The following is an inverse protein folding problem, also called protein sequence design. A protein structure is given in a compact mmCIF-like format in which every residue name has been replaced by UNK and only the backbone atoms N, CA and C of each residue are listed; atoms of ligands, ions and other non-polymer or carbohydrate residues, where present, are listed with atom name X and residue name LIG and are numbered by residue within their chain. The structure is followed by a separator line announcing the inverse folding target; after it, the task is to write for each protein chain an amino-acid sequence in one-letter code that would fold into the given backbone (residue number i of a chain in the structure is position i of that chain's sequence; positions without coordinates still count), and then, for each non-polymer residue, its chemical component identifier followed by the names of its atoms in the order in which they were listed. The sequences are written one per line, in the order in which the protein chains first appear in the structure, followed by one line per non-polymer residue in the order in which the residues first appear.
data_IF_361502497417
#
_entry.id   IF_361502497417
#
_cell.length_a   1.000
_cell.length_b   1.000
_cell.length_c   1.000
_cell.angle_alpha   90.00
_cell.angle_beta   90.00
_cell.angle_gamma   90.00
#
_symmetry.space_group_name_H-M   'P 1'
#
loop_
_entity.id
_entity.type
_entity.pdbx_description
1 polymer ?
#
# COMPACT_ATOMS: atom_id res chain seq x y z
N UNK A 1 41.71 19.23 34.21
CA UNK A 1 41.62 18.52 35.56
C UNK A 1 41.49 19.76 36.33
N UNK A 2 40.00 20.03 37.12
CA UNK A 2 40.03 20.81 38.06
C UNK A 2 38.90 20.57 38.90
N UNK A 3 39.09 20.79 40.02
CA UNK A 3 38.19 19.89 41.06
C UNK A 3 36.82 20.63 41.60
N UNK A 4 36.13 19.30 42.01
CA UNK A 4 35.45 19.27 43.18
C UNK A 4 34.28 20.33 43.83
N UNK A 5 33.22 19.77 44.15
CA UNK A 5 32.50 19.89 44.85
C UNK A 5 31.50 21.19 45.58
N UNK A 6 30.12 21.20 45.37
CA UNK A 6 29.20 21.95 46.44
C UNK A 6 27.84 21.59 46.28
N UNK A 7 27.03 20.18 46.78
CA UNK A 7 26.62 20.24 48.39
C UNK A 7 25.00 21.11 47.97
N UNK A 8 24.19 20.08 48.05
CA UNK A 8 22.42 20.41 48.38
C UNK A 8 21.82 21.47 48.61
N UNK A 9 20.94 21.42 48.18
CA UNK A 9 19.48 22.17 48.53
C UNK A 9 18.74 21.01 48.10
N UNK A 10 17.66 20.83 49.93
CA UNK A 10 16.84 20.07 49.92
C UNK A 10 15.48 21.12 49.90
N UNK A 11 14.47 21.26 48.82
CA UNK A 11 13.20 22.18 49.46
C UNK A 11 12.10 20.65 49.25
N UNK A 12 11.42 20.78 50.31
CA UNK A 12 10.29 20.00 50.48
C UNK A 12 8.94 20.78 49.73
N UNK A 13 8.18 19.28 49.04
CA UNK A 13 6.77 19.26 49.22
C UNK A 13 5.89 20.42 48.37
N UNK A 14 4.98 19.62 47.50
CA UNK A 14 3.78 20.02 47.57
C UNK A 14 2.90 18.77 46.41
N UNK A 15 2.71 17.68 46.94
CA UNK A 15 2.03 16.76 46.62
C UNK A 15 0.54 16.92 46.55
N UNK A 16 0.18 17.62 44.74
CA UNK A 16 -1.16 17.49 44.68
C UNK A 16 -2.09 15.99 44.25
N UNK A 17 -2.82 16.14 45.45
CA UNK A 17 -3.54 14.50 45.19
C UNK A 17 -4.70 15.22 44.81
N UNK A 18 -4.84 15.06 42.99
CA UNK A 18 -6.15 15.51 42.34
C UNK A 18 -6.91 14.40 42.60
N UNK A 19 -8.34 13.80 43.20
CA UNK A 19 -9.51 12.57 43.23
C UNK A 19 -9.91 12.05 41.74
N UNK A 20 -8.62 11.05 41.44
CA UNK A 20 -9.61 10.44 40.23
C UNK A 20 -10.51 9.96 40.51
N UNK A 21 -11.61 10.28 40.02
CA UNK A 21 -13.17 9.71 39.53
C UNK A 21 -12.43 8.72 38.59
N UNK A 22 -12.42 7.36 39.18
CA UNK A 22 -12.83 6.19 38.08
C UNK A 22 -14.18 5.72 37.17
N UNK A 23 -14.51 6.51 36.15
CA UNK A 23 -15.45 6.08 35.68
C UNK A 23 -14.41 5.17 35.08
N UNK A 24 -15.00 4.19 35.45
CA UNK A 24 -15.15 2.66 34.06
C UNK A 24 -16.03 2.34 33.23
N UNK A 25 -15.44 2.97 32.41
CA UNK A 25 -15.85 2.73 30.93
C UNK A 25 -15.26 1.51 30.72
N UNK A 26 -15.75 0.55 30.33
CA UNK A 26 -15.62 -0.95 29.99
C UNK A 26 -15.74 -0.46 28.58
N UNK A 27 -14.39 0.15 27.68
CA UNK A 27 -14.09 -0.01 26.92
C UNK A 27 -14.10 -1.69 26.43
N UNK A 28 -14.97 -2.28 25.68
CA UNK A 28 -14.97 -3.50 25.06
C UNK A 28 -14.13 -2.81 23.72
N UNK A 29 -12.52 -3.14 23.85
CA UNK A 29 -11.86 -2.93 22.47
C UNK A 29 -12.49 -3.99 21.46
N UNK A 30 -13.67 -4.16 20.86
CA UNK A 30 -13.81 -4.19 20.11
C UNK A 30 -12.92 -4.06 18.67
N UNK A 31 -11.74 -4.83 18.57
CA UNK A 31 -10.63 -4.69 17.54
C UNK A 31 -10.96 -5.12 16.59
N UNK A 32 -11.52 -4.17 15.62
CA UNK A 32 -12.20 -4.07 14.24
C UNK A 32 -10.60 -4.55 13.41
N UNK A 33 -10.23 -5.88 13.33
CA UNK A 33 -9.42 -5.88 12.23
C UNK A 33 -10.00 -5.62 10.94
N UNK A 34 -9.35 -4.29 10.67
CA UNK A 34 -9.38 -3.77 9.27
C UNK A 34 -8.15 -4.58 8.36
N UNK A 35 -8.68 -5.81 8.27
CA UNK A 35 -8.01 -6.56 7.23
C UNK A 35 -7.51 -5.49 5.75
N UNK A 36 -6.32 -5.26 6.26
CA UNK A 36 -5.86 -4.53 5.37
C UNK A 36 -5.16 -5.79 4.11
N UNK A 37 -6.61 -5.73 2.81
CA UNK A 37 -6.33 -6.29 2.17
C UNK A 37 -5.16 -6.00 1.44
N UNK A 38 -4.31 -7.00 1.11
CA UNK A 38 -2.44 -6.83 -0.07
C UNK A 38 -3.44 -6.49 -1.39
N UNK A 39 -3.37 -5.81 -1.65
CA UNK A 39 -3.68 -5.41 -3.30
C UNK A 39 -2.03 -6.05 -3.76
N UNK A 40 -2.11 -7.35 -4.13
CA UNK A 40 -1.30 -8.04 -5.17
C UNK A 40 -1.03 -7.51 -6.61
N UNK A 41 -0.37 -6.71 -6.82
CA UNK A 41 -0.16 -6.00 -8.20
C UNK A 41 -0.44 -6.85 -9.45
N UNK A 42 -1.19 -6.54 -10.57
CA UNK A 42 -1.59 -7.51 -11.29
C UNK A 42 -2.28 -8.98 -10.69
N UNK A 43 -2.33 -9.15 -9.89
CA UNK A 43 -3.10 -10.49 -9.41
C UNK A 43 -4.65 -10.63 -10.39
N UNK A 44 -5.35 -9.27 -10.37
CA UNK A 44 -6.58 -9.24 -11.22
C UNK A 44 -6.45 -8.90 -12.41
N UNK A 45 -5.80 -8.41 -13.06
CA UNK A 45 -5.67 -8.01 -14.28
C UNK A 45 -5.20 -9.83 -14.65
N UNK A 46 -3.99 -10.68 -13.95
CA UNK A 46 -3.70 -11.47 -15.16
C UNK A 46 -4.77 -12.87 -14.82
N UNK A 47 -5.36 -12.80 -13.38
CA UNK A 47 -7.00 -13.68 -13.63
C UNK A 47 -7.81 -13.63 -14.39
N UNK A 48 -7.87 -12.44 -14.90
CA UNK A 48 -8.86 -11.74 -15.79
C UNK A 48 -8.96 -11.68 -17.00
N UNK A 49 -7.15 -11.91 -17.57
CA UNK A 49 -6.71 -12.06 -19.08
C UNK A 49 -6.16 -13.62 -19.61
N UNK A 50 -5.88 -14.40 -18.53
CA UNK A 50 -5.73 -15.93 -18.53
C UNK A 50 -6.42 -16.78 -17.83
N UNK A 51 -7.88 -16.11 -17.70
CA UNK A 51 -9.12 -17.46 -17.40
C UNK A 51 -9.40 -17.87 -18.73
N UNK A 52 -9.60 -18.89 -18.31
CA UNK A 52 -10.46 -19.69 -19.50
C UNK A 52 -11.54 -18.98 -20.78
N UNK A 53 -12.19 -18.64 -19.61
CA UNK A 53 -13.59 -17.40 -20.23
C UNK A 53 -12.99 -16.86 -21.08
N UNK A 54 -11.87 -15.95 -20.32
CA UNK A 54 -10.90 -14.99 -21.20
C UNK A 54 -10.32 -14.88 -22.83
N UNK A 55 -9.48 -16.73 -22.68
CA UNK A 55 -9.00 -17.22 -23.59
C UNK A 55 -9.42 -17.26 -24.59
N UNK A 56 -10.35 -18.23 -24.39
CA UNK A 56 -11.70 -18.38 -25.56
C UNK A 56 -11.93 -17.49 -26.45
N UNK A 57 -12.95 -15.55 -25.47
CA UNK A 57 -13.38 -15.11 -25.97
C UNK A 57 -12.86 -13.47 -26.67
N UNK A 58 -11.08 -13.82 -26.33
CA UNK A 58 -10.11 -12.92 -27.01
C UNK A 58 -9.83 -13.63 -28.13
N UNK A 59 -9.70 -15.31 -28.07
CA UNK A 59 -9.18 -16.18 -29.19
C UNK A 59 -7.34 -15.70 -29.25
N UNK A 60 -6.79 -16.06 -27.67
CA UNK A 60 -5.28 -16.14 -27.18
C UNK A 60 -4.73 -16.93 -27.42
N UNK A 61 -3.28 -17.07 -28.66
CA UNK A 61 -2.97 -17.90 -29.04
C UNK A 61 -2.32 -18.68 -28.01
N UNK A 62 -1.58 -20.00 -28.27
CA UNK A 62 -0.54 -20.36 -27.29
C UNK A 62 0.69 -19.64 -26.59
N UNK A 63 1.08 -19.05 -27.89
CA UNK A 63 2.12 -18.20 -27.73
C UNK A 63 2.02 -16.93 -27.00
N UNK A 64 0.67 -16.65 -27.16
CA UNK A 64 0.23 -14.89 -26.40
C UNK A 64 0.44 -15.41 -24.96
N UNK A 65 -0.71 -16.94 -24.78
CA UNK A 65 -0.52 -17.12 -23.44
C UNK A 65 0.59 -17.16 -22.31
N UNK A 66 1.81 -18.09 -23.57
CA UNK A 66 2.83 -18.08 -22.58
C UNK A 66 3.78 -16.72 -22.33
N UNK A 67 3.53 -15.89 -23.72
CA UNK A 67 4.36 -14.61 -23.18
C UNK A 67 3.50 -13.79 -21.89
N UNK A 68 2.08 -13.62 -21.99
CA UNK A 68 1.49 -12.83 -20.62
C UNK A 68 2.00 -13.61 -19.77
N UNK A 69 1.72 -14.96 -19.60
CA UNK A 69 2.94 -15.50 -18.41
C UNK A 69 4.11 -14.62 -18.15
N UNK A 70 4.92 -15.11 -18.77
CA UNK A 70 6.48 -14.60 -18.97
C UNK A 70 6.25 -13.25 -17.77
N UNK A 71 5.71 -12.43 -18.75
CA UNK A 71 5.34 -11.07 -18.34
C UNK A 71 4.49 -10.73 -16.97
N UNK A 72 3.55 -11.48 -16.67
CA UNK A 72 3.42 -11.51 -15.08
C UNK A 72 4.15 -11.60 -14.52
N UNK A 73 5.19 -13.05 -14.74
CA UNK A 73 6.14 -13.25 -13.67
C UNK A 73 7.43 -12.48 -13.28
N UNK A 74 7.50 -12.19 -14.63
CA UNK A 74 8.90 -11.06 -13.82
C UNK A 74 8.67 -9.91 -13.82
N UNK A 75 7.26 -9.01 -13.96
CA UNK A 75 6.84 -7.94 -13.51
C UNK A 75 6.32 -8.32 -11.85
N UNK A 76 6.13 -9.59 -11.37
CA UNK A 76 5.68 -9.60 -10.27
C UNK A 76 6.90 -9.54 -9.07
N UNK A 77 8.24 -10.32 -9.63
CA UNK A 77 9.29 -10.37 -9.02
C UNK A 77 9.66 -9.06 -8.86
N UNK A 78 9.89 -8.34 -9.88
CA UNK A 78 10.12 -6.72 -9.82
C UNK A 78 9.31 -6.33 -8.74
N UNK A 79 7.83 -6.08 -8.49
CA UNK A 79 7.25 -5.49 -7.47
C UNK A 79 7.37 -6.64 -6.07
N UNK A 80 7.44 -7.55 -6.16
CA UNK A 80 7.61 -7.70 -5.01
C UNK A 80 9.14 -7.56 -4.43
N UNK A 81 10.37 -7.40 -5.16
CA UNK A 81 11.58 -6.42 -4.63
C UNK A 81 11.53 -5.27 -4.35
N UNK A 82 10.50 -3.99 -4.97
CA UNK A 82 10.17 -3.10 -4.73
C UNK A 82 9.32 -2.99 -3.24
N UNK A 83 8.62 -4.03 -2.50
CA UNK A 83 7.62 -4.15 -1.82
C UNK A 83 8.59 -4.73 -0.36
N UNK A 84 9.50 -5.91 -0.91
CA UNK A 84 10.27 -5.85 0.39
C UNK A 84 11.34 -5.04 0.67
N UNK A 85 11.63 -3.90 -0.59
CA UNK A 85 12.73 -2.86 0.05
C UNK A 85 11.54 -1.88 0.94
N UNK A 86 10.36 -2.05 1.00
CA UNK A 86 9.65 -1.50 1.50
C UNK A 86 9.14 -1.86 3.09
N UNK A 87 10.12 -1.21 3.98
CA UNK A 87 9.41 -1.70 5.86
C UNK A 87 8.11 -2.32 6.16
N UNK A 88 8.04 -3.23 6.06
CA UNK A 88 6.57 -3.95 6.01
C UNK A 88 5.24 -2.47 7.04
N UNK A 89 6.21 -2.07 8.03
CA UNK A 89 5.48 -0.85 8.63
C UNK A 89 6.66 0.51 8.96
N UNK A 90 6.31 1.51 7.83
CA UNK A 90 6.56 2.66 8.89
C UNK A 90 5.71 2.97 10.10
N UNK A 91 4.50 2.30 10.01
CA UNK A 91 3.87 2.58 11.51
C UNK A 91 4.78 2.67 12.27
N UNK A 92 5.41 2.11 12.93
CA UNK A 92 6.70 2.35 14.27
C UNK A 92 7.37 3.79 13.75
N UNK A 93 7.75 4.10 12.52
CA UNK A 93 8.52 5.26 12.41
C UNK A 93 7.59 6.04 12.13
N UNK A 94 6.08 6.35 11.89
CA UNK A 94 5.55 7.39 12.08
C UNK A 94 5.00 7.39 13.35
N UNK A 95 4.45 6.43 14.25
CA UNK A 95 4.24 6.29 15.87
C UNK A 95 5.08 7.01 16.49
N UNK A 96 6.65 6.86 16.20
CA UNK A 96 7.66 7.72 17.00
C UNK A 96 7.87 9.00 16.85
N UNK A 97 7.13 9.51 15.02
CA UNK A 97 7.44 11.18 15.11
C UNK A 97 6.17 11.75 15.71
N UNK A 98 4.98 10.52 15.86
CA UNK A 98 3.46 11.19 16.18
C UNK A 98 3.52 10.95 18.24
N UNK A 99 4.36 10.10 18.36
CA UNK A 99 4.45 9.86 19.82
C UNK A 99 5.68 10.29 20.63
N UNK A 100 6.32 11.33 19.79
CA UNK A 100 7.85 12.00 20.30
C UNK A 100 7.43 13.75 21.20
N UNK A 101 7.78 13.78 22.23
CA UNK A 101 7.24 15.41 22.89
C UNK A 101 7.48 16.58 21.99
N UNK A 102 7.52 16.20 21.04
CA UNK A 102 7.77 17.12 19.70
C UNK A 102 7.67 17.00 18.20
N UNK A 103 6.74 17.38 17.08
CA UNK A 103 6.95 16.86 16.17
C UNK A 103 7.88 17.55 15.28
N UNK A 104 8.92 16.37 14.66
CA UNK A 104 9.76 16.33 13.90
C UNK A 104 9.51 16.45 12.30
N UNK A 105 9.27 17.67 11.98
CA UNK A 105 8.69 17.86 10.61
C UNK A 105 9.98 17.45 9.21
N UNK A 106 11.60 17.72 10.32
CA UNK A 106 12.13 17.44 8.82
C UNK A 106 12.52 16.29 8.95
N UNK A 107 12.45 14.86 9.99
CA UNK A 107 12.26 13.71 9.65
C UNK A 107 10.58 12.87 9.22
N UNK A 108 9.69 13.68 9.53
CA UNK A 108 8.66 13.48 8.71
C UNK A 108 8.53 13.83 6.98
N UNK A 109 9.61 14.66 6.59
CA UNK A 109 9.57 15.27 5.22
C UNK A 109 10.40 14.25 4.78
N UNK A 110 11.50 13.91 4.93
CA UNK A 110 12.30 12.82 4.65
C UNK A 110 11.92 11.28 4.64
N UNK A 111 11.45 11.25 5.56
CA UNK A 111 10.31 9.85 5.61
C UNK A 111 9.37 9.68 4.60
N UNK A 112 8.61 11.13 4.16
CA UNK A 112 8.11 11.18 3.09
C UNK A 112 8.78 11.30 1.40
N UNK A 113 9.58 11.64 1.69
CA UNK A 113 10.32 11.94 0.22
C UNK A 113 11.51 10.95 -0.03
N UNK A 114 11.87 10.04 0.82
CA UNK A 114 12.28 8.64 0.25
C UNK A 114 10.87 7.86 -0.38
N UNK A 115 10.00 8.19 -0.10
CA UNK A 115 8.41 7.22 -0.55
C UNK A 115 8.11 7.85 -2.17
N UNK A 116 8.50 8.98 -2.39
CA UNK A 116 8.29 9.34 -3.65
C UNK A 116 9.64 8.76 -4.75
N UNK A 117 10.49 8.53 -4.85
CA UNK A 117 11.19 7.69 -6.00
C UNK A 117 10.54 6.41 -5.99
N UNK A 118 10.34 5.70 -5.04
CA UNK A 118 10.06 4.11 -4.89
C UNK A 118 8.79 4.21 -5.67
N UNK A 119 7.72 5.18 -5.08
CA UNK A 119 6.40 5.07 -5.96
C UNK A 119 6.33 5.42 -7.22
N UNK A 120 7.22 6.34 -7.30
CA UNK A 120 7.70 6.37 -9.06
C UNK A 120 8.03 4.92 -9.99
N UNK A 121 9.09 5.00 -9.07
CA UNK A 121 9.66 3.24 -9.84
C UNK A 121 8.44 2.39 -9.73
N UNK A 122 7.68 2.14 -9.01
CA UNK A 122 6.49 1.16 -9.08
C UNK A 122 5.37 1.33 -9.98
N UNK A 123 5.17 3.06 -10.47
CA UNK A 123 4.36 3.07 -11.29
C UNK A 123 5.12 3.12 -12.99
N UNK A 124 6.30 3.46 -12.60
CA UNK A 124 7.00 3.19 -14.29
C UNK A 124 7.17 1.69 -14.25
N UNK A 125 7.14 0.62 -13.52
CA UNK A 125 7.11 -0.99 -13.84
C UNK A 125 5.81 -1.33 -13.96
N UNK A 126 5.00 -0.41 -13.29
CA UNK A 126 3.27 -0.60 -13.46
C UNK A 126 2.84 -0.67 -14.92
N UNK A 127 3.51 0.18 -15.84
CA UNK A 127 3.06 1.30 -16.79
C UNK A 127 3.84 0.31 -17.62
N UNK A 128 5.43 -0.34 -18.08
CA UNK A 128 5.78 -0.94 -18.48
C UNK A 128 5.15 -2.58 -18.49
N UNK A 129 5.01 -2.56 -17.88
CA UNK A 129 3.96 -3.88 -17.99
C UNK A 129 2.92 -3.99 -18.49
N UNK A 130 2.06 -2.81 -18.37
CA UNK A 130 0.65 -2.72 -19.18
C UNK A 130 1.32 -2.40 -20.64
N UNK A 131 2.52 -1.88 -20.61
CA UNK A 131 2.69 -1.60 -22.50
C UNK A 131 2.95 -3.42 -22.92
N UNK A 132 3.92 -4.05 -21.94
CA UNK A 132 3.94 -4.88 -22.98
C UNK A 132 3.43 -5.81 -23.19
N UNK A 133 2.11 -5.89 -21.89
CA UNK A 133 0.96 -6.94 -22.18
C UNK A 133 0.02 -6.05 -23.42
N UNK A 134 -0.30 -4.71 -24.09
CA UNK A 134 -0.12 -3.91 -25.05
C UNK A 134 -0.32 -4.50 -25.79
N UNK A 135 1.19 -4.81 -26.87
CA UNK A 135 2.04 -5.23 -27.70
C UNK A 135 1.22 -6.84 -27.70
N UNK A 136 1.82 -7.44 -26.63
CA UNK A 136 1.32 -9.38 -27.06
C UNK A 136 -0.01 -9.48 -27.40
N UNK A 137 -1.05 -8.19 -27.46
CA UNK A 137 -2.36 -8.30 -27.51
C UNK A 137 -2.51 -7.59 -29.09
N UNK A 138 -3.56 -8.05 -30.06
CA UNK A 138 -4.16 -7.39 -31.29
C UNK A 138 -4.83 -6.47 -30.83
N UNK A 139 -5.19 -5.66 -31.95
CA UNK A 139 -6.40 -4.26 -32.06
C UNK A 139 -7.25 -4.76 -31.79
N UNK A 140 -7.99 -6.13 -32.04
CA UNK A 140 -9.23 -6.58 -32.36
C UNK A 140 -9.36 -6.93 -30.54
N UNK A 141 -8.57 -8.07 -30.36
CA UNK A 141 -8.30 -8.64 -28.54
C UNK A 141 -8.62 -7.13 -27.39
N UNK A 142 -7.63 -5.69 -27.89
CA UNK A 142 -7.67 -4.50 -27.76
C UNK A 142 -9.31 -4.20 -27.23
N UNK A 143 -9.89 -4.20 -28.54
CA UNK A 143 -10.83 -3.54 -28.62
C UNK A 143 -12.12 -4.42 -28.11
N UNK A 144 -11.91 -5.99 -27.94
CA UNK A 144 -12.81 -6.83 -27.09
C UNK A 144 -12.95 -6.55 -25.35
N UNK A 145 -11.64 -5.92 -25.13
CA UNK A 145 -11.42 -5.57 -23.79
C UNK A 145 -11.85 -4.47 -23.41
N UNK A 146 -11.81 -3.24 -24.49
CA UNK A 146 -12.33 -2.24 -23.82
C UNK A 146 -13.73 -2.27 -23.72
N UNK A 147 -14.51 -2.41 -25.08
CA UNK A 147 -15.70 -3.00 -24.70
C UNK A 147 -16.45 -3.35 -23.64
N UNK A 148 -15.90 -4.72 -23.10
CA UNK A 148 -15.98 -5.25 -22.19
C UNK A 148 -15.62 -4.18 -20.80
N UNK A 149 -14.84 -3.42 -20.33
CA UNK A 149 -14.85 -2.51 -19.64
C UNK A 149 -16.05 -1.09 -19.51
N UNK A 150 -15.94 -0.88 -20.69
CA UNK A 150 -16.78 0.37 -20.86
C UNK A 150 -18.63 -0.39 -20.37
N UNK A 151 -18.80 -1.89 -20.79
CA UNK A 151 -20.19 -2.20 -19.92
C UNK A 151 -20.39 -2.39 -18.86
N UNK A 152 -18.86 -3.13 -17.97
CA UNK A 152 -18.47 -3.32 -16.33
C UNK A 152 -19.04 -1.89 -15.93
N UNK A 153 -18.56 -1.41 -16.32
CA UNK A 153 -18.52 0.75 -16.01
C UNK A 153 -20.10 0.69 -15.96
N UNK A 154 -20.97 1.01 -17.09
CA UNK A 154 -21.80 1.44 -17.25
C UNK A 154 -23.10 0.47 -16.41
N UNK A 155 -22.91 -1.04 -16.22
CA UNK A 155 -23.58 -1.10 -15.13
C UNK A 155 -23.39 -1.04 -13.72
N UNK A 156 -22.01 -0.67 -13.27
CA UNK A 156 -21.87 -0.39 -11.79
C UNK A 156 -22.67 1.14 -11.63
N UNK A 157 -22.33 2.07 -12.60
CA UNK A 157 -23.02 3.10 -12.46
C UNK A 157 -24.75 3.30 -12.42
N UNK A 158 -25.43 2.43 -13.16
CA UNK A 158 -26.57 2.27 -12.93
C UNK A 158 -27.37 1.20 -11.59
N UNK A 159 -26.11 0.67 -10.94
CA UNK A 159 -26.81 0.05 -9.64
C UNK A 159 -25.90 1.09 -8.43
N UNK A 160 -25.01 1.82 -8.95
CA UNK A 160 -25.48 3.33 -7.50
C UNK A 160 -26.17 3.64 -7.35
N UNK A 161 -26.84 4.59 -8.76
CA UNK A 161 -28.14 5.07 -8.95
C UNK A 161 -29.34 4.85 -8.45
N UNK A 162 -29.74 3.79 -8.20
CA UNK A 162 -31.07 2.60 -7.66
C UNK A 162 -30.60 2.90 -5.89
#
# INVERSE_FOLDING_TARGET
MNKLASFLLVSCISVGVIPHTTFASEATAHEQKAKRHHMKPFAHIEKRLLSDKAIRHLELTQTQQTELKAVFATYKAQLEDLKEAYPAKPREAFKAIIEADTFDKTQAQLLLEERSPKKQAFMLTMLEARHAIHHILTDEQRSKIAKRKRKLMARKHHQNDN
#
